data_IF_413159538025
#
_entry.id   IF_413159538025
#
_cell.length_a   1.000
_cell.length_b   1.000
_cell.length_c   1.000
_cell.angle_alpha   90.00
_cell.angle_beta   90.00
_cell.angle_gamma   90.00
#
_symmetry.space_group_name_H-M   'P 1'
#
loop_
_entity.id
_entity.type
_entity.pdbx_description
1 polymer ?
#
# COMPACT_ATOMS: atom_id res chain seq x y z
N UNK A 1 -42.92 -11.30 -18.49
CA UNK A 1 -41.45 -11.97 -19.27
C UNK A 1 -40.53 -11.11 -18.61
N UNK A 2 -39.62 -11.37 -17.85
CA UNK A 2 -38.63 -10.65 -16.49
C UNK A 2 -37.72 -11.77 -16.63
N UNK A 3 -37.52 -12.08 -17.54
CA UNK A 3 -36.23 -13.21 -17.64
C UNK A 3 -34.76 -12.67 -18.52
N UNK A 4 -34.27 -11.43 -18.19
CA UNK A 4 -33.15 -10.54 -19.17
C UNK A 4 -32.54 -9.73 -18.01
N UNK A 5 -33.12 -9.23 -17.04
CA UNK A 5 -32.59 -8.04 -16.60
C UNK A 5 -31.81 -9.20 -15.43
N UNK A 6 -31.51 -10.01 -14.90
CA UNK A 6 -31.41 -10.82 -13.85
C UNK A 6 -29.89 -11.33 -14.02
N UNK A 7 -29.56 -11.89 -15.59
CA UNK A 7 -28.37 -11.99 -16.28
C UNK A 7 -27.26 -11.35 -16.15
N UNK A 8 -27.42 -9.79 -16.08
CA UNK A 8 -26.47 -9.12 -16.16
C UNK A 8 -26.05 -8.50 -14.80
N UNK A 9 -26.60 -9.04 -13.36
CA UNK A 9 -26.06 -8.22 -12.28
C UNK A 9 -25.02 -9.24 -11.30
N UNK A 10 -24.72 -10.44 -12.08
CA UNK A 10 -23.20 -11.50 -11.49
C UNK A 10 -22.43 -11.17 -12.24
N UNK A 11 -21.84 -10.27 -13.37
CA UNK A 11 -20.58 -10.23 -13.02
C UNK A 11 -19.48 -8.85 -12.75
N UNK A 12 -19.87 -9.22 -11.27
CA UNK A 12 -19.08 -8.21 -10.36
C UNK A 12 -17.34 -8.56 -10.21
N UNK A 13 -17.43 -8.59 -9.18
CA UNK A 13 -15.84 -8.78 -8.72
C UNK A 13 -15.55 -9.91 -8.78
N UNK A 14 -16.63 -10.84 -8.83
CA UNK A 14 -16.01 -12.36 -9.02
C UNK A 14 -15.16 -12.67 -10.06
N UNK A 15 -15.02 -12.27 -10.89
CA UNK A 15 -14.26 -12.32 -11.98
C UNK A 15 -12.94 -12.06 -11.98
N UNK A 16 -12.29 -11.65 -10.80
CA UNK A 16 -11.31 -11.39 -10.37
C UNK A 16 -10.11 -12.14 -8.84
N UNK A 17 -11.13 -13.03 -8.90
CA UNK A 17 -10.98 -13.84 -7.30
C UNK A 17 -10.14 -15.54 -8.01
N UNK A 18 -10.22 -15.75 -8.78
CA UNK A 18 -9.68 -16.89 -9.37
C UNK A 18 -8.28 -17.31 -9.63
N UNK A 19 -7.96 -16.13 -10.30
CA UNK A 19 -6.42 -16.78 -10.89
C UNK A 19 -5.07 -16.18 -10.39
N UNK A 20 -4.38 -16.28 -9.57
CA UNK A 20 -3.31 -16.65 -9.66
C UNK A 20 -2.26 -15.54 -8.69
N UNK A 21 -1.51 -16.57 -7.88
CA UNK A 21 -0.31 -15.74 -6.93
C UNK A 21 0.34 -14.64 -7.81
N UNK A 22 -0.19 -13.21 -7.41
CA UNK A 22 0.46 -12.38 -7.97
C UNK A 22 1.56 -12.38 -7.15
N UNK A 23 2.81 -12.50 -8.19
CA UNK A 23 3.78 -12.41 -7.54
C UNK A 23 3.41 -10.23 -7.42
N UNK A 24 3.45 -9.98 -6.08
CA UNK A 24 3.01 -8.57 -5.66
C UNK A 24 4.43 -7.72 -5.84
N UNK A 25 4.60 -7.73 -7.89
CA UNK A 25 5.26 -6.01 -7.98
C UNK A 25 4.16 -5.09 -7.47
N UNK A 26 5.18 -4.53 -6.56
CA UNK A 26 4.73 -3.50 -5.41
C UNK A 26 4.30 -2.15 -6.41
N UNK A 27 2.43 -2.43 -6.66
CA UNK A 27 2.33 -1.57 -7.51
C UNK A 27 2.57 -0.10 -6.99
N UNK A 28 3.18 0.41 -6.89
CA UNK A 28 3.39 1.86 -6.29
C UNK A 28 3.90 3.25 -7.56
N UNK A 29 3.04 4.47 -7.38
CA UNK A 29 3.71 5.21 -8.33
C UNK A 29 4.41 6.14 -7.99
N UNK A 30 5.48 5.83 -8.70
CA UNK A 30 6.65 6.80 -8.47
C UNK A 30 6.75 8.25 -8.15
N UNK A 31 5.98 9.01 -8.71
CA UNK A 31 5.81 10.49 -8.20
C UNK A 31 5.45 10.40 -6.67
N UNK A 32 4.97 9.47 -6.00
CA UNK A 32 3.91 9.52 -4.91
C UNK A 32 4.50 8.65 -3.73
N UNK A 33 5.42 7.28 -4.57
CA UNK A 33 6.06 7.08 -3.19
C UNK A 33 7.28 6.78 -3.24
N UNK A 34 8.25 7.77 -4.36
CA UNK A 34 9.66 6.97 -4.23
C UNK A 34 9.97 8.47 -4.04
N UNK A 35 10.80 8.39 -2.21
CA UNK A 35 11.38 9.47 -1.76
C UNK A 35 13.05 10.01 -2.76
N UNK A 36 13.45 11.19 -2.62
CA UNK A 36 14.31 11.64 -3.34
C UNK A 36 15.36 11.54 -2.25
N UNK A 37 15.70 10.67 -1.16
CA UNK A 37 16.42 10.52 -0.45
C UNK A 37 15.84 9.93 0.81
N UNK A 38 17.37 9.21 1.20
CA UNK A 38 17.07 8.30 3.07
C UNK A 38 16.65 9.20 3.96
N UNK A 39 15.40 8.68 4.44
CA UNK A 39 14.90 9.25 5.85
C UNK A 39 14.95 8.27 6.81
N UNK A 40 16.34 8.77 8.08
CA UNK A 40 16.33 7.91 9.34
C UNK A 40 14.70 8.13 10.18
N UNK A 41 14.46 6.89 10.82
CA UNK A 41 13.15 6.94 11.29
C UNK A 41 13.45 6.19 12.63
N UNK A 42 12.73 6.80 13.52
CA UNK A 42 12.77 6.16 15.40
C UNK A 42 11.81 4.90 15.48
N UNK A 43 10.60 4.95 14.43
CA UNK A 43 9.93 4.02 14.33
C UNK A 43 10.41 2.48 14.10
N UNK A 44 9.57 1.81 15.00
CA UNK A 44 10.53 0.34 14.41
C UNK A 44 9.41 -0.66 13.32
N UNK A 45 8.35 0.07 12.50
CA UNK A 45 7.49 -0.46 11.59
C UNK A 45 7.87 0.54 10.55
N UNK A 46 8.69 1.13 10.38
CA UNK A 46 9.18 1.78 9.27
C UNK A 46 10.96 1.47 8.54
N UNK A 47 10.30 1.39 7.10
CA UNK A 47 11.02 0.22 7.03
C UNK A 47 11.65 0.69 5.33
N UNK A 48 12.81 0.94 4.95
CA UNK A 48 13.07 1.72 4.13
C UNK A 48 13.99 0.96 2.81
N UNK A 49 13.59 0.49 1.48
CA UNK A 49 14.38 -0.63 0.40
C UNK A 49 14.08 0.16 -0.94
N UNK A 50 15.16 -0.74 -1.51
CA UNK A 50 15.77 0.20 -2.55
C UNK A 50 14.82 -0.96 -3.72
N UNK A 51 14.38 -0.38 -5.04
CA UNK A 51 13.29 -0.54 -6.09
C UNK A 51 14.22 -0.36 -7.41
N UNK A 52 13.73 -0.80 -8.36
CA UNK A 52 14.13 -0.33 -9.75
C UNK A 52 14.15 1.30 -10.05
N UNK A 53 12.89 1.59 -10.00
CA UNK A 53 11.85 2.82 -9.70
C UNK A 53 12.94 3.93 -8.66
N UNK A 54 13.30 3.14 -7.75
CA UNK A 54 13.72 4.57 -6.61
C UNK A 54 13.83 3.84 -5.19
N UNK A 55 14.04 4.66 -4.21
CA UNK A 55 13.92 4.71 -2.83
C UNK A 55 12.48 4.36 -2.10
N UNK A 56 11.68 3.86 -1.70
CA UNK A 56 10.78 3.47 -0.96
C UNK A 56 10.55 3.46 0.29
N UNK A 57 9.70 3.77 0.95
CA UNK A 57 9.25 3.49 2.10
C UNK A 57 7.79 2.49 2.79
N UNK A 58 8.00 1.65 3.22
CA UNK A 58 7.18 0.90 3.88
C UNK A 58 6.77 1.12 5.29
N UNK A 59 5.48 0.66 5.66
CA UNK A 59 4.75 0.80 7.11
C UNK A 59 4.54 -0.82 7.63
N UNK A 60 5.45 -1.63 7.97
CA UNK A 60 5.02 -2.97 8.56
C UNK A 60 3.34 -2.69 9.69
N UNK A 61 3.31 -2.15 10.18
CA UNK A 61 2.13 -2.27 10.94
C UNK A 61 0.97 -2.00 10.03
N UNK A 62 0.95 -1.29 8.80
CA UNK A 62 -0.32 -1.04 7.90
C UNK A 62 -0.16 -2.18 6.37
N UNK A 63 0.89 -3.06 6.60
CA UNK A 63 1.15 -3.54 5.45
C UNK A 63 1.70 -2.93 4.00
N UNK A 64 1.79 -1.65 3.93
CA UNK A 64 1.69 -0.99 2.70
C UNK A 64 2.74 -0.04 2.72
N UNK A 65 3.14 0.56 0.99
CA UNK A 65 4.19 1.51 1.02
C UNK A 65 3.59 2.91 1.14
N UNK A 66 4.46 3.58 1.78
CA UNK A 66 3.72 5.07 2.06
C UNK A 66 4.04 5.73 0.94
N UNK A 67 3.29 6.90 0.92
CA UNK A 67 3.81 8.33 0.17
C UNK A 67 4.77 9.19 0.81
N UNK A 68 5.45 9.76 -0.48
CA UNK A 68 6.23 10.57 0.16
C UNK A 68 6.09 10.90 1.82
N UNK A 69 5.06 12.22 1.88
CA UNK A 69 4.71 12.95 2.40
C UNK A 69 4.05 11.90 3.47
N UNK A 70 3.62 10.83 4.05
CA UNK A 70 3.28 9.81 5.05
C UNK A 70 4.63 9.54 5.50
N UNK A 71 5.83 9.16 5.00
CA UNK A 71 7.38 8.59 4.97
C UNK A 71 7.84 10.02 6.12
N UNK A 72 7.83 10.87 5.46
CA UNK A 72 8.38 12.27 6.03
C UNK A 72 7.59 12.60 7.65
N UNK A 73 6.31 12.18 7.58
CA UNK A 73 5.71 12.44 8.48
C UNK A 73 6.34 11.43 9.50
N UNK A 74 6.19 10.42 8.99
CA UNK A 74 6.79 9.01 9.93
C UNK A 74 7.96 9.27 10.72
N UNK A 75 9.14 9.60 9.75
CA UNK A 75 10.35 9.97 10.56
C UNK A 75 10.46 11.29 11.08
N UNK A 76 9.76 12.12 10.93
CA UNK A 76 9.61 13.15 11.76
C UNK A 76 8.89 13.39 13.02
N UNK A 77 7.67 12.37 13.11
CA UNK A 77 6.88 13.10 14.38
C UNK A 77 6.61 11.84 15.30
N UNK A 78 6.89 10.29 14.44
CA UNK A 78 6.61 9.49 15.11
C UNK A 78 7.19 8.41 15.60
N UNK A 79 7.75 8.02 16.58
CA UNK A 79 8.58 7.53 17.20
C UNK A 79 7.89 5.91 17.24
N UNK A 80 6.39 5.98 17.62
CA UNK A 80 5.65 5.25 17.50
C UNK A 80 4.22 5.17 16.72
N UNK A 81 3.64 4.35 15.45
CA UNK A 81 2.72 4.31 14.84
C UNK A 81 1.47 4.92 15.78
N UNK A 82 0.53 6.00 15.01
CA UNK A 82 -0.38 6.57 15.63
C UNK A 82 -1.69 5.42 15.84
N UNK A 83 -1.35 3.97 15.54
CA UNK A 83 -2.34 3.32 14.86
C UNK A 83 -2.98 2.92 16.39
N UNK A 84 -4.82 3.81 16.19
CA UNK A 84 -5.57 2.96 17.20
C UNK A 84 -5.85 1.53 16.73
N UNK A 85 -5.47 0.27 17.80
CA UNK A 85 -6.00 -0.70 17.89
C UNK A 85 -7.20 -0.61 18.06
N UNK A 86 -7.90 -1.54 16.77
CA UNK A 86 -9.52 -1.43 17.56
C UNK A 86 -9.33 -2.74 18.00
N UNK A 87 -9.79 -3.05 19.83
CA UNK A 87 -9.44 -4.30 19.84
C UNK A 87 -10.96 -4.61 19.78
#
# INVERSE_FOLDING_TARGET
>A
MGNEEEKARKDGLEQYTEDERVEQEISFYHKINVLEGTLDSECPNFELFRTEKGLVARCKAMGRILTVSQAELCSKVWKTCPVRILT
#
